data_IF_338887296419
#
_entry.id   IF_338887296419
#
_cell.length_a   1.000
_cell.length_b   1.000
_cell.length_c   1.000
_cell.angle_alpha   90.00
_cell.angle_beta   90.00
_cell.angle_gamma   90.00
#
_symmetry.space_group_name_H-M   'P 1'
#
loop_
_entity.id
_entity.type
_entity.pdbx_description
1 polymer ?
#
# COMPACT_ATOMS: atom_id res chain seq x y z
N UNK A 1 32.11 -45.30 -63.43
CA UNK A 1 31.53 -45.28 -61.83
C UNK A 1 30.11 -46.16 -62.10
N UNK A 2 29.89 -47.78 -60.94
CA UNK A 2 28.61 -48.54 -60.88
C UNK A 2 27.89 -47.83 -59.84
N UNK A 3 27.02 -47.15 -60.51
CA UNK A 3 26.18 -46.90 -59.31
C UNK A 3 25.69 -48.41 -58.40
N UNK A 4 25.91 -49.32 -59.12
CA UNK A 4 25.12 -50.62 -58.09
C UNK A 4 26.41 -51.49 -57.03
N UNK A 5 27.35 -51.25 -57.30
CA UNK A 5 28.48 -50.98 -56.19
C UNK A 5 28.34 -50.61 -54.90
N UNK A 6 27.47 -49.24 -54.68
CA UNK A 6 27.15 -48.90 -53.56
C UNK A 6 26.42 -49.14 -52.81
N UNK A 7 25.29 -50.13 -53.79
CA UNK A 7 24.15 -50.77 -52.76
C UNK A 7 23.89 -51.89 -52.54
N UNK A 8 25.46 -52.57 -52.60
CA UNK A 8 25.66 -54.19 -52.05
C UNK A 8 26.63 -53.42 -50.92
N UNK A 9 26.91 -52.44 -50.21
CA UNK A 9 28.37 -52.37 -49.57
C UNK A 9 27.64 -53.36 -48.03
N UNK A 10 27.92 -54.26 -48.24
CA UNK A 10 28.15 -55.14 -46.46
C UNK A 10 29.10 -54.79 -45.62
N UNK A 11 28.47 -54.53 -44.22
CA UNK A 11 29.24 -53.74 -43.29
C UNK A 11 30.74 -54.57 -43.32
N UNK A 12 30.69 -55.70 -43.39
CA UNK A 12 32.02 -56.60 -43.30
C UNK A 12 33.42 -56.37 -44.05
N UNK A 13 32.85 -55.92 -45.39
CA UNK A 13 34.05 -55.69 -46.64
C UNK A 13 34.11 -54.11 -46.79
N UNK A 14 34.15 -53.21 -46.02
CA UNK A 14 34.12 -52.00 -46.03
C UNK A 14 36.36 -51.49 -46.17
N UNK A 15 36.31 -52.95 -45.98
CA UNK A 15 38.05 -52.73 -45.52
C UNK A 15 38.96 -53.21 -47.32
N UNK A 16 37.97 -53.61 -48.06
CA UNK A 16 38.22 -54.26 -49.16
C UNK A 16 37.85 -54.09 -50.25
N UNK A 17 37.08 -52.67 -51.12
CA UNK A 17 36.48 -52.05 -51.46
C UNK A 17 37.54 -50.89 -52.33
N UNK A 18 36.99 -51.34 -53.47
CA UNK A 18 37.70 -50.13 -54.68
C UNK A 18 37.97 -48.70 -53.99
N UNK A 19 39.13 -48.60 -54.34
CA UNK A 19 40.41 -47.38 -54.04
C UNK A 19 39.24 -46.28 -53.98
N UNK A 20 38.65 -46.03 -55.26
CA UNK A 20 37.44 -44.59 -54.98
C UNK A 20 36.73 -44.85 -54.21
N UNK A 21 35.95 -45.89 -53.64
CA UNK A 21 34.61 -45.60 -52.73
C UNK A 21 35.42 -45.29 -51.28
N UNK A 22 36.30 -46.17 -50.68
CA UNK A 22 37.26 -45.88 -50.04
C UNK A 22 37.38 -43.57 -49.44
N UNK A 23 38.03 -43.39 -50.61
CA UNK A 23 38.01 -41.78 -50.67
C UNK A 23 36.94 -41.32 -50.01
N UNK A 24 35.76 -41.59 -51.00
CA UNK A 24 34.16 -40.63 -51.05
C UNK A 24 33.95 -41.06 -49.41
N UNK A 25 33.91 -42.66 -48.77
CA UNK A 25 33.61 -42.63 -47.38
C UNK A 25 34.15 -41.65 -46.83
N UNK A 26 35.72 -41.56 -46.82
CA UNK A 26 36.33 -41.09 -46.10
C UNK A 26 36.35 -39.70 -46.06
N UNK A 27 36.66 -39.03 -46.92
CA UNK A 27 36.18 -37.60 -47.45
C UNK A 27 34.55 -37.07 -46.66
N UNK A 28 33.22 -38.14 -46.95
CA UNK A 28 32.15 -38.00 -46.15
C UNK A 28 32.13 -37.81 -44.74
N UNK A 29 33.12 -38.99 -44.29
CA UNK A 29 33.39 -38.97 -42.75
C UNK A 29 33.95 -37.61 -42.56
N UNK A 30 34.84 -37.30 -42.86
CA UNK A 30 35.58 -35.53 -42.51
C UNK A 30 34.11 -34.85 -42.39
N UNK A 31 33.61 -34.73 -43.60
CA UNK A 31 32.64 -33.26 -43.84
C UNK A 31 31.55 -33.17 -42.69
N UNK A 32 31.37 -34.48 -42.39
CA UNK A 32 30.32 -35.00 -41.10
C UNK A 32 30.96 -34.53 -39.84
N UNK A 33 32.24 -34.81 -39.58
CA UNK A 33 32.86 -34.28 -37.92
C UNK A 33 32.88 -32.56 -38.16
N UNK A 34 33.61 -32.15 -39.27
CA UNK A 34 33.33 -31.26 -38.98
C UNK A 34 32.18 -29.56 -39.42
N UNK A 35 31.37 -30.70 -39.92
CA UNK A 35 30.43 -30.13 -39.36
C UNK A 35 29.32 -30.04 -38.11
N UNK A 36 29.90 -31.32 -37.54
CA UNK A 36 30.00 -31.95 -36.31
C UNK A 36 29.80 -30.46 -35.68
N UNK A 37 31.22 -30.07 -35.51
CA UNK A 37 31.99 -29.55 -34.57
C UNK A 37 31.68 -27.81 -34.58
N UNK A 38 31.35 -27.67 -35.65
CA UNK A 38 30.86 -26.43 -36.52
C UNK A 38 29.28 -26.13 -35.60
N UNK A 39 28.44 -27.13 -35.67
CA UNK A 39 27.29 -26.88 -35.49
C UNK A 39 27.51 -27.36 -33.48
N UNK A 40 28.24 -28.34 -33.26
CA UNK A 40 27.68 -28.39 -31.79
C UNK A 40 28.74 -26.94 -31.03
N UNK A 41 30.17 -26.97 -31.62
CA UNK A 41 30.33 -25.25 -30.97
C UNK A 41 30.20 -24.10 -31.11
N UNK A 42 29.70 -23.86 -32.63
CA UNK A 42 29.46 -22.74 -33.06
C UNK A 42 27.84 -22.30 -32.42
N UNK A 43 26.68 -22.65 -32.38
CA UNK A 43 25.88 -22.49 -31.76
C UNK A 43 25.50 -22.33 -30.90
N UNK A 44 25.93 -22.85 -29.47
CA UNK A 44 25.89 -22.75 -28.38
C UNK A 44 26.72 -20.87 -28.23
N UNK A 45 27.71 -20.90 -28.47
CA UNK A 45 28.49 -19.62 -28.19
C UNK A 45 27.75 -18.56 -28.70
N UNK A 46 26.68 -18.72 -29.62
CA UNK A 46 26.13 -17.62 -30.53
C UNK A 46 24.81 -17.25 -29.73
N UNK A 47 24.43 -18.14 -29.20
CA UNK A 47 23.25 -18.17 -28.02
C UNK A 47 23.75 -17.41 -26.10
N UNK A 48 25.10 -17.77 -26.10
CA UNK A 48 25.46 -17.26 -24.96
C UNK A 48 26.05 -16.36 -25.09
N UNK A 49 26.10 -15.28 -26.39
CA UNK A 49 26.31 -14.71 -26.56
C UNK A 49 25.32 -13.32 -26.91
N UNK A 50 24.26 -13.70 -27.21
CA UNK A 50 22.79 -13.29 -27.51
C UNK A 50 22.13 -13.06 -25.99
N UNK A 51 22.28 -13.66 -25.54
CA UNK A 51 22.09 -13.96 -23.67
C UNK A 51 22.59 -13.21 -22.70
N UNK A 52 24.21 -12.85 -23.21
CA UNK A 52 25.34 -11.80 -22.54
C UNK A 52 24.96 -10.68 -22.95
N UNK A 53 24.91 -10.50 -24.08
CA UNK A 53 24.14 -8.86 -24.81
C UNK A 53 22.83 -8.76 -24.56
N UNK A 54 21.73 -9.03 -24.14
CA UNK A 54 20.59 -8.77 -23.62
C UNK A 54 20.65 -8.66 -22.07
N UNK A 55 21.22 -9.63 -21.48
CA UNK A 55 21.68 -9.39 -19.89
C UNK A 55 22.78 -7.92 -19.79
N UNK A 56 23.38 -7.66 -20.76
CA UNK A 56 24.07 -5.60 -20.70
C UNK A 56 23.12 -5.06 -20.99
N UNK A 57 22.25 -5.29 -22.01
CA UNK A 57 21.15 -4.26 -21.67
C UNK A 57 20.09 -3.77 -20.46
N UNK A 58 19.46 -5.13 -20.30
CA UNK A 58 19.24 -4.92 -18.85
C UNK A 58 19.84 -4.49 -17.46
N UNK A 59 20.77 -4.63 -17.36
CA UNK A 59 21.70 -4.50 -16.46
C UNK A 59 22.20 -2.69 -16.87
N UNK A 60 22.55 -2.02 -17.83
CA UNK A 60 22.33 -0.67 -18.12
C UNK A 60 20.93 -0.31 -17.44
N UNK A 61 19.89 -0.46 -18.57
CA UNK A 61 18.50 -0.13 -17.86
C UNK A 61 18.70 0.03 -16.53
N UNK A 62 18.73 -0.79 -15.82
CA UNK A 62 18.36 -0.97 -14.10
C UNK A 62 19.96 0.01 -13.48
N UNK A 63 20.66 0.04 -14.09
CA UNK A 63 21.87 1.29 -13.83
C UNK A 63 21.59 2.61 -14.25
N UNK A 64 21.05 2.78 -14.99
CA UNK A 64 20.38 4.03 -15.28
C UNK A 64 18.99 4.51 -14.47
N UNK A 65 18.14 3.65 -14.44
CA UNK A 65 16.98 4.02 -13.33
C UNK A 65 17.72 4.29 -12.04
N UNK A 66 18.44 3.35 -11.59
CA UNK A 66 19.29 3.64 -9.80
C UNK A 66 19.81 5.14 -9.79
N UNK A 67 20.79 5.25 -11.06
CA UNK A 67 21.51 6.61 -11.11
C UNK A 67 20.87 7.60 -11.07
N UNK A 68 19.30 7.71 -11.69
CA UNK A 68 18.56 8.73 -11.65
C UNK A 68 17.81 9.04 -10.56
N UNK A 69 17.49 7.82 -10.05
CA UNK A 69 16.69 7.99 -8.51
C UNK A 69 17.74 8.23 -7.26
N UNK A 70 18.82 8.21 -7.13
CA UNK A 70 19.99 8.00 -5.97
C UNK A 70 20.59 9.52 -6.57
N UNK A 71 20.35 10.16 -7.65
CA UNK A 71 20.88 12.09 -7.94
C UNK A 71 20.18 12.99 -7.65
N UNK A 72 19.10 12.16 -7.89
CA UNK A 72 17.28 13.40 -7.11
C UNK A 72 16.92 12.85 -5.76
N UNK A 73 17.88 11.77 -4.90
CA UNK A 73 17.31 11.43 -3.45
C UNK A 73 17.52 12.50 -2.72
N UNK A 74 18.78 13.27 -2.80
CA UNK A 74 19.16 14.44 -1.60
C UNK A 74 17.79 15.77 -2.02
N UNK A 75 17.47 16.06 -3.34
CA UNK A 75 16.33 17.02 -3.42
C UNK A 75 15.16 16.68 -3.18
N UNK A 76 14.79 15.44 -3.57
CA UNK A 76 13.19 14.77 -2.80
C UNK A 76 13.63 14.35 -0.94
N UNK A 77 14.75 14.20 -0.37
CA UNK A 77 14.55 14.31 1.31
C UNK A 77 14.29 15.89 1.31
N UNK A 78 14.93 17.00 1.03
CA UNK A 78 15.07 18.43 1.10
C UNK A 78 13.87 18.94 0.87
N UNK A 79 12.90 18.43 0.15
CA UNK A 79 11.22 18.84 -0.27
C UNK A 79 10.79 18.09 0.64
N UNK A 80 10.72 17.25 1.30
CA UNK A 80 10.20 16.50 2.14
C UNK A 80 10.28 17.47 3.65
N UNK A 81 11.33 17.46 3.72
CA UNK A 81 11.99 18.29 5.28
C UNK A 81 11.42 19.66 5.19
N UNK A 82 11.10 20.22 3.73
CA UNK A 82 10.61 21.65 3.73
C UNK A 82 9.29 21.41 3.98
N UNK A 83 8.50 20.62 3.71
CA UNK A 83 7.10 20.37 3.44
C UNK A 83 6.74 19.60 5.05
N UNK A 84 7.48 18.88 5.84
CA UNK A 84 7.30 18.78 7.21
C UNK A 84 7.39 20.01 8.34
N UNK A 85 8.13 21.05 7.34
CA UNK A 85 8.83 22.49 8.16
C UNK A 85 7.37 23.18 8.01
N UNK A 86 6.75 23.03 6.97
CA UNK A 86 5.92 24.13 6.46
C UNK A 86 4.23 23.37 7.35
N UNK A 87 4.33 22.37 6.97
CA UNK A 87 3.15 21.29 7.73
C UNK A 87 3.35 22.00 9.17
N UNK A 88 4.42 21.46 9.91
CA UNK A 88 4.42 22.08 11.28
C UNK A 88 4.15 23.26 11.74
N UNK A 89 4.61 24.59 10.88
CA UNK A 89 4.25 25.83 11.27
C UNK A 89 2.27 25.97 10.89
N UNK A 90 1.99 25.19 10.11
CA UNK A 90 0.85 25.29 9.62
C UNK A 90 -0.15 24.44 11.53
N UNK A 91 -0.23 23.56 11.52
CA UNK A 91 -0.06 22.96 12.63
C UNK A 91 -0.43 23.52 13.81
N UNK A 92 0.91 24.37 14.56
CA UNK A 92 1.05 25.28 15.51
C UNK A 92 -0.25 26.55 15.00
N UNK A 93 -0.35 26.86 14.44
CA UNK A 93 -1.65 27.67 14.20
C UNK A 93 -2.88 26.90 14.47
N UNK A 94 -3.27 25.93 14.24
CA UNK A 94 -3.96 24.94 15.51
C UNK A 94 -4.42 25.33 16.90
N UNK A 95 -5.44 25.51 17.65
CA UNK A 95 -4.84 26.07 19.17
C UNK A 95 -4.88 24.64 19.80
N UNK A 96 -4.05 25.04 20.90
CA UNK A 96 -3.41 24.37 22.08
C UNK A 96 -4.19 23.59 22.62
N UNK A 97 -3.68 22.34 23.43
CA UNK A 97 -3.93 21.18 24.47
C UNK A 97 -5.51 21.21 25.12
N UNK A 98 -5.35 22.80 25.97
CA UNK A 98 -6.16 23.05 26.59
C UNK A 98 -7.53 23.30 25.96
N UNK A 99 -7.69 23.60 24.77
CA UNK A 99 -9.30 23.91 23.99
C UNK A 99 -10.03 22.25 24.00
N UNK A 100 -9.38 21.14 23.95
CA UNK A 100 -10.06 19.73 24.02
C UNK A 100 -10.33 19.08 25.02
N UNK A 101 -10.01 19.50 26.15
CA UNK A 101 -10.57 19.45 27.56
C UNK A 101 -12.07 20.51 27.67
N UNK A 102 -11.98 21.93 26.67
CA UNK A 102 -12.86 22.53 26.95
C UNK A 102 -14.13 21.97 25.95
N UNK A 103 -13.91 21.45 25.17
CA UNK A 103 -14.23 21.28 23.85
C UNK A 103 -15.31 19.84 24.46
N UNK A 104 -15.85 18.62 25.67
CA UNK A 104 -16.38 18.12 26.13
C UNK A 104 -17.57 19.04 26.75
N UNK A 105 -17.18 20.26 27.36
CA UNK A 105 -17.95 21.12 28.25
C UNK A 105 -18.97 22.11 27.27
N UNK A 106 -18.10 22.22 26.04
CA UNK A 106 -18.53 23.16 24.74
C UNK A 106 -20.17 22.11 24.25
N UNK A 107 -19.53 20.65 23.73
CA UNK A 107 -20.51 19.94 23.71
C UNK A 107 -21.83 18.95 24.66
N UNK A 108 -21.55 19.68 25.89
CA UNK A 108 -22.33 18.52 27.57
C UNK A 108 -23.52 19.95 27.27
N UNK A 109 -22.89 21.21 27.30
CA UNK A 109 -23.40 22.47 27.34
C UNK A 109 -24.71 22.42 25.97
N UNK A 110 -24.16 22.23 24.88
CA UNK A 110 -24.75 22.21 23.71
C UNK A 110 -26.07 21.36 23.80
N UNK A 111 -25.83 19.75 24.29
CA UNK A 111 -26.86 18.43 24.61
C UNK A 111 -28.05 19.85 25.13
N UNK A 112 -27.52 20.37 26.97
CA UNK A 112 -28.15 21.06 27.79
C UNK A 112 -29.11 21.92 27.02
N UNK A 113 -28.20 22.95 25.79
CA UNK A 113 -29.32 24.16 25.47
C UNK A 113 -30.35 23.41 24.05
N UNK A 114 -30.02 22.25 23.72
CA UNK A 114 -31.35 21.51 22.79
C UNK A 114 -32.31 21.04 23.53
N UNK A 115 -32.53 20.77 25.15
CA UNK A 115 -33.31 20.19 25.94
C UNK A 115 -32.93 18.78 26.62
N UNK A 116 -31.59 18.30 25.87
CA UNK A 116 -31.17 16.48 25.51
C UNK A 116 -30.63 15.97 27.45
N UNK A 117 -31.15 15.11 27.84
CA UNK A 117 -30.61 14.57 29.25
C UNK A 117 -29.43 13.78 28.39
N UNK A 118 -28.36 14.46 28.74
CA UNK A 118 -27.26 13.66 29.01
C UNK A 118 -27.17 12.70 30.62
N UNK A 119 -27.29 11.20 30.35
CA UNK A 119 -27.51 9.80 30.99
C UNK A 119 -25.89 9.92 31.05
N UNK A 120 -24.19 10.04 30.25
CA UNK A 120 -23.49 9.29 30.46
C UNK A 120 -22.47 10.10 29.77
N UNK A 121 -21.65 10.31 30.08
CA UNK A 121 -20.27 10.97 29.12
C UNK A 121 -19.09 9.91 29.58
N UNK A 122 -18.32 9.21 28.77
CA UNK A 122 -17.37 8.20 29.08
C UNK A 122 -16.08 8.68 28.06
N UNK A 123 -15.12 9.26 28.59
CA UNK A 123 -13.75 8.97 28.23
C UNK A 123 -13.10 7.39 27.48
N UNK A 124 -12.69 7.58 26.61
CA UNK A 124 -12.25 6.39 25.72
C UNK A 124 -10.60 6.40 26.14
N UNK A 125 -9.50 6.10 25.82
CA UNK A 125 -8.54 5.83 25.94
C UNK A 125 -7.60 6.62 24.74
N UNK A 126 -6.66 7.66 25.05
CA UNK A 126 -6.14 8.38 24.02
C UNK A 126 -5.27 7.42 23.00
N UNK A 127 -5.51 7.73 21.67
CA UNK A 127 -4.94 7.30 20.57
C UNK A 127 -4.19 7.98 19.85
N UNK A 128 -2.59 8.16 19.94
CA UNK A 128 -1.47 8.51 19.57
C UNK A 128 -0.80 8.05 18.41
N UNK A 129 -0.97 9.39 17.38
CA UNK A 129 -0.07 9.29 15.98
C UNK A 129 1.29 10.08 16.21
N UNK A 130 1.89 9.95 14.98
CA UNK A 130 3.08 10.64 15.20
C UNK A 130 3.13 12.22 15.20
N UNK A 131 2.03 12.94 15.22
CA UNK A 131 1.64 14.48 14.42
C UNK A 131 0.83 15.08 15.96
N UNK A 132 -0.21 13.53 16.58
CA UNK A 132 -1.33 14.46 16.50
C UNK A 132 -2.41 13.10 17.84
N UNK A 133 -3.75 13.66 18.33
CA UNK A 133 -3.56 12.34 19.41
C UNK A 133 -5.31 13.06 19.28
N UNK A 134 -5.84 11.64 19.15
CA UNK A 134 -7.48 11.78 18.80
C UNK A 134 -7.73 10.82 20.35
N UNK A 135 -8.60 11.65 21.28
CA UNK A 135 -9.20 11.51 22.41
C UNK A 135 -11.49 11.57 21.93
N UNK A 136 -11.46 10.08 22.59
CA UNK A 136 -12.81 9.80 21.74
C UNK A 136 -13.68 10.18 23.17
N UNK A 137 -14.96 10.48 23.38
CA UNK A 137 -15.50 10.29 23.86
C UNK A 137 -17.35 9.40 23.56
N UNK A 138 -17.74 8.70 24.39
CA UNK A 138 -18.97 7.84 23.91
C UNK A 138 -19.91 8.92 24.86
N UNK A 139 -21.11 9.12 24.40
CA UNK A 139 -22.34 10.34 24.59
C UNK A 139 -23.49 9.18 24.80
N UNK A 140 -24.29 9.25 25.78
CA UNK A 140 -25.86 8.69 25.74
C UNK A 140 -26.29 9.72 26.38
N UNK A 141 -27.47 10.19 25.12
CA UNK A 141 -28.03 11.03 25.20
C UNK A 141 -29.58 11.04 25.07
N UNK A 142 -30.22 11.41 26.04
CA UNK A 142 -31.72 11.26 25.51
C UNK A 142 -32.24 12.66 25.38
N UNK A 143 -33.43 12.13 24.18
CA UNK A 143 -34.46 13.50 23.87
C UNK A 143 -35.53 13.03 22.36
N UNK A 144 -35.88 13.96 22.11
CA UNK A 144 -36.78 13.59 21.08
C UNK A 144 -35.97 13.54 19.57
N UNK A 145 -36.50 12.70 18.71
CA UNK A 145 -35.76 12.82 17.48
C UNK A 145 -35.38 14.20 16.91
N UNK A 146 -36.02 15.42 17.17
CA UNK A 146 -35.80 16.21 16.70
C UNK A 146 -34.96 17.11 17.39
N UNK A 147 -34.71 17.18 18.70
CA UNK A 147 -33.95 17.24 19.00
C UNK A 147 -32.44 16.89 19.42
N UNK A 148 -32.16 15.36 19.08
CA UNK A 148 -31.16 14.67 18.65
C UNK A 148 -30.75 15.18 17.70
N UNK A 149 -31.44 15.39 16.36
CA UNK A 149 -31.22 16.23 15.06
C UNK A 149 -30.13 16.96 15.04
N UNK A 150 -31.05 18.09 16.11
CA UNK A 150 -30.21 19.87 16.30
C UNK A 150 -29.59 19.81 16.79
N UNK A 151 -28.69 18.71 17.69
CA UNK A 151 -28.07 18.82 18.51
C UNK A 151 -26.75 18.10 17.41
N UNK A 152 -27.12 17.68 16.60
CA UNK A 152 -25.72 16.77 15.75
C UNK A 152 -25.47 18.06 15.24
N UNK A 153 -26.24 18.94 14.22
CA UNK A 153 -26.68 19.83 13.84
C UNK A 153 -25.39 20.90 14.24
N UNK A 154 -26.00 21.64 15.59
CA UNK A 154 -25.31 22.17 16.28
C UNK A 154 -23.90 22.00 16.79
N UNK A 155 -23.64 20.68 17.63
CA UNK A 155 -22.29 20.28 17.19
C UNK A 155 -21.33 20.32 16.21
N UNK A 156 -21.88 20.06 14.81
CA UNK A 156 -21.47 19.80 13.29
C UNK A 156 -20.86 21.67 13.36
N UNK A 157 -21.06 22.44 13.46
CA UNK A 157 -21.43 24.08 13.66
C UNK A 157 -20.48 24.53 14.43
N UNK A 158 -19.54 23.83 15.69
CA UNK A 158 -19.14 24.43 16.61
C UNK A 158 -17.76 24.75 15.51
N UNK A 159 -17.14 25.95 16.28
CA UNK A 159 -15.96 26.36 15.71
C UNK A 159 -14.07 25.93 16.21
N UNK A 160 -14.66 24.23 16.20
CA UNK A 160 -13.54 23.46 16.48
C UNK A 160 -13.92 21.99 15.80
N UNK A 161 -12.78 21.39 15.44
CA UNK A 161 -12.88 19.87 15.05
C UNK A 161 -13.07 19.08 15.88
N UNK A 162 -14.34 18.90 15.92
CA UNK A 162 -14.90 17.63 16.09
C UNK A 162 -15.85 16.73 15.24
N UNK A 163 -15.31 15.23 15.73
CA UNK A 163 -15.92 14.38 14.90
C UNK A 163 -16.66 12.94 15.44
N UNK A 164 -18.57 13.40 14.91
CA UNK A 164 -19.46 12.31 15.31
C UNK A 164 -19.61 11.00 14.64
N UNK A 165 -18.83 10.25 15.21
CA UNK A 165 -18.93 8.30 14.98
C UNK A 165 -20.04 7.46 15.46
N UNK A 166 -20.52 6.35 14.40
CA UNK A 166 -21.15 5.47 14.80
C UNK A 166 -22.88 5.84 15.75
N UNK A 167 -23.50 6.90 15.37
CA UNK A 167 -24.82 7.00 15.54
C UNK A 167 -25.81 5.94 15.97
N UNK A 168 -26.01 5.44 17.38
CA UNK A 168 -27.09 4.48 17.46
C UNK A 168 -28.14 5.47 18.40
N UNK A 169 -29.53 4.99 17.80
CA UNK A 169 -30.61 5.80 18.44
C UNK A 169 -31.49 4.54 18.54
N UNK A 170 -31.96 4.11 19.87
CA UNK A 170 -32.86 3.09 20.63
C UNK A 170 -34.15 4.17 21.30
N UNK A 171 -35.25 3.58 21.29
CA UNK A 171 -36.12 4.03 22.29
C UNK A 171 -36.30 3.79 23.44
N UNK A 172 -35.79 4.27 24.52
CA UNK A 172 -36.36 3.82 26.01
C UNK A 172 -36.53 3.23 26.33
N UNK A 173 -36.12 1.91 26.86
CA UNK A 173 -36.95 0.77 27.47
C UNK A 173 -37.45 1.21 28.84
N UNK A 174 -38.87 1.32 28.36
CA UNK A 174 -39.73 1.30 29.92
C UNK A 174 -41.44 1.02 29.12
N UNK A 175 -42.20 0.62 30.71
CA UNK A 175 -43.65 0.63 30.38
C UNK A 175 -44.51 2.07 30.05
N UNK A 176 -43.70 2.34 28.47
CA UNK A 176 -44.53 4.04 28.13
C UNK A 176 -44.68 3.62 26.56
N UNK A 177 -45.04 2.20 26.62
CA UNK A 177 -45.83 1.73 25.02
C UNK A 177 -47.00 3.06 24.56
N UNK A 178 -47.64 3.61 25.80
CA UNK A 178 -48.97 4.73 25.02
C UNK A 178 -48.37 5.82 24.29
N UNK A 179 -47.24 6.02 24.85
CA UNK A 179 -46.84 7.47 24.02
C UNK A 179 -47.23 7.15 22.49
N UNK A 180 -47.57 8.11 21.94
CA UNK A 180 -47.21 8.57 20.50
C UNK A 180 -45.55 9.05 19.99
N UNK A 181 -45.06 9.27 20.70
CA UNK A 181 -43.37 9.94 20.93
C UNK A 181 -42.85 9.83 21.99
N UNK A 182 -42.29 7.97 22.33
CA UNK A 182 -41.71 7.82 23.19
C UNK A 182 -39.90 8.45 22.60
N UNK A 183 -39.62 8.49 24.18
CA UNK A 183 -38.53 9.64 24.54
C UNK A 183 -37.38 8.53 23.35
N UNK A 184 -36.40 9.12 23.06
CA UNK A 184 -35.20 8.27 22.43
C UNK A 184 -33.81 8.31 23.04
N UNK A 185 -33.25 7.35 23.34
CA UNK A 185 -31.91 7.39 23.71
C UNK A 185 -30.67 6.87 22.53
N UNK A 186 -30.33 7.89 22.17
CA UNK A 186 -28.92 7.98 21.01
C UNK A 186 -27.44 7.82 22.09
N UNK A 187 -26.52 6.48 21.67
CA UNK A 187 -25.55 6.66 21.71
C UNK A 187 -24.66 7.26 20.41
N UNK A 188 -23.49 8.13 20.76
CA UNK A 188 -22.27 8.73 19.93
C UNK A 188 -21.35 8.37 20.22
N UNK A 189 -20.40 8.03 19.38
CA UNK A 189 -18.82 8.97 19.63
C UNK A 189 -18.39 9.54 19.04
N UNK A 190 -17.70 10.71 20.14
CA UNK A 190 -17.14 12.00 19.90
C UNK A 190 -16.24 11.98 19.39
N UNK A 191 -14.98 12.44 18.78
CA UNK A 191 -13.46 12.25 18.55
C UNK A 191 -13.11 13.53 18.47
N UNK A 192 -12.29 13.94 19.44
CA UNK A 192 -11.64 15.01 19.66
C UNK A 192 -10.10 15.26 19.20
N UNK A 193 -9.66 16.44 18.78
CA UNK A 193 -7.89 15.89 18.14
C UNK A 193 -7.09 17.32 19.33
N UNK A 194 -6.23 16.76 19.02
CA UNK A 194 -5.00 17.64 19.86
C UNK A 194 -3.93 17.41 19.05
N UNK A 195 -2.83 18.50 19.07
CA UNK A 195 -1.49 18.47 18.66
C UNK A 195 -0.33 17.59 19.73
N UNK A 196 0.71 16.70 19.48
CA UNK A 196 1.41 16.23 20.29
C UNK A 196 3.01 16.84 19.78
N UNK A 197 3.00 18.14 21.07
CA UNK A 197 4.35 18.12 20.82
C UNK A 197 5.51 17.66 21.04
N UNK A 198 6.45 17.38 20.21
CA UNK A 198 7.60 16.55 19.46
C UNK A 198 8.46 16.13 20.42
N UNK A 199 8.05 16.70 21.93
CA UNK A 199 9.17 15.97 23.11
C UNK A 199 7.89 14.82 23.89
N UNK A 200 6.50 14.59 23.74
CA UNK A 200 5.87 13.94 24.00
C UNK A 200 5.80 12.31 23.22
N UNK A 201 6.26 12.35 22.19
CA UNK A 201 6.41 11.12 21.13
C UNK A 201 7.49 9.89 21.19
N UNK A 202 8.73 10.49 21.74
CA UNK A 202 9.70 9.84 22.35
C UNK A 202 9.35 8.68 23.64
N UNK A 203 8.69 8.54 24.26
CA UNK A 203 8.07 7.68 25.71
C UNK A 203 7.27 6.71 25.47
N UNK A 204 7.65 5.83 24.54
CA UNK A 204 7.30 4.15 24.46
C UNK A 204 7.96 3.03 23.92
#
# INVERSE_FOLDING_TARGET
MDLNELKNLDFQTIGLASLGTRLVIFLFIIVLIVGAVIYFDTLPQRDELAQKQRQEISLLETITTKQKLAANLQAYQDQLKEMQTRFGELLRQLPNKSEAENLIIDVAQTSLKNGLKNQQIQPGAEIKHTFYAEMPYTLTLQGTYNQLAKFISDTANLPRIVTLHNPSIKPEQGDKQDMKSPPLVMTIVTKTYRYLEQNEGAGQ
#
